data_IF_964239645238
#
_entry.id   IF_964239645238
#
_cell.length_a   1.000
_cell.length_b   1.000
_cell.length_c   1.000
_cell.angle_alpha   90.00
_cell.angle_beta   90.00
_cell.angle_gamma   90.00
#
_symmetry.space_group_name_H-M   'P 1'
#
loop_
_entity.id
_entity.type
_entity.pdbx_description
1 polymer ?
#
# COMPACT_ATOMS: atom_id res chain seq x y z
N UNK A 1 17.10 -5.23 -5.94
CA UNK A 1 16.55 -5.65 -4.85
C UNK A 1 15.81 -6.85 -4.60
N UNK A 2 14.80 -6.44 -5.11
CA UNK A 2 13.78 -7.97 -5.06
C UNK A 2 14.12 -9.10 -5.32
N UNK A 3 14.62 -8.80 -6.93
CA UNK A 3 15.85 -10.39 -7.15
C UNK A 3 16.41 -11.02 -6.30
N UNK A 4 17.95 -10.43 -5.77
CA UNK A 4 19.05 -10.58 -4.45
C UNK A 4 18.37 -11.25 -3.38
N UNK A 5 17.09 -10.07 -3.18
CA UNK A 5 16.21 -10.93 -1.56
C UNK A 5 15.62 -11.90 -2.24
N UNK A 6 14.80 -12.36 -3.09
CA UNK A 6 14.32 -14.03 -3.37
C UNK A 6 15.25 -15.04 -3.77
N UNK A 7 16.55 -14.44 -4.35
CA UNK A 7 17.85 -15.66 -4.66
C UNK A 7 18.42 -16.14 -3.09
N UNK A 8 18.71 -15.01 -2.43
CA UNK A 8 19.54 -15.48 -1.60
C UNK A 8 18.27 -16.47 -0.30
N UNK A 9 17.25 -15.91 0.07
CA UNK A 9 16.13 -16.38 1.15
C UNK A 9 15.24 -16.86 0.76
N UNK A 10 15.11 -17.10 -0.69
CA UNK A 10 13.40 -17.60 -1.11
C UNK A 10 12.56 -17.20 -0.62
N UNK A 11 12.30 -16.05 -0.24
CA UNK A 11 11.03 -15.41 0.43
C UNK A 11 11.13 -13.82 -0.73
N UNK A 12 9.82 -13.73 -0.99
CA UNK A 12 9.29 -12.18 -1.67
C UNK A 12 9.94 -11.15 -1.59
N UNK A 13 10.22 -10.22 -1.59
CA UNK A 13 10.35 -8.77 -1.20
C UNK A 13 9.71 -8.07 -1.17
N UNK A 14 9.06 -7.36 -0.21
CA UNK A 14 8.04 -6.82 0.44
C UNK A 14 8.06 -5.54 0.49
N UNK A 15 7.37 -4.66 -0.34
CA UNK A 15 7.23 -3.35 0.16
C UNK A 15 5.58 -2.95 0.50
N UNK A 16 5.53 -2.08 1.62
CA UNK A 16 4.60 -1.75 2.43
C UNK A 16 4.19 -0.16 1.44
N UNK A 17 2.95 0.01 1.48
CA UNK A 17 2.66 1.39 1.06
C UNK A 17 1.70 1.67 2.09
N UNK A 18 1.64 3.09 3.02
CA UNK A 18 0.69 2.95 3.37
C UNK A 18 0.46 4.77 3.14
N UNK A 19 -1.10 5.43 3.33
CA UNK A 19 -1.16 6.54 2.67
C UNK A 19 -2.27 7.21 4.36
N UNK A 20 -1.51 8.44 4.94
CA UNK A 20 -2.10 8.77 6.17
C UNK A 20 -2.35 10.53 6.14
N UNK A 21 -2.74 10.95 7.32
CA UNK A 21 -2.79 12.21 7.74
C UNK A 21 -1.00 12.43 8.34
N UNK A 22 -1.16 13.87 8.44
CA UNK A 22 0.08 14.65 9.32
C UNK A 22 0.77 13.61 10.68
N UNK A 23 -0.24 13.33 11.60
CA UNK A 23 -0.65 12.74 12.87
C UNK A 23 -0.82 11.63 12.80
N UNK A 24 -0.57 11.00 11.35
CA UNK A 24 -0.35 9.87 11.32
C UNK A 24 -1.62 8.46 11.23
N UNK A 25 -3.16 8.96 11.28
CA UNK A 25 -4.29 8.31 11.05
C UNK A 25 -4.57 8.35 9.54
N UNK A 26 -5.40 6.83 9.25
CA UNK A 26 -5.89 6.13 7.94
C UNK A 26 -6.71 6.36 7.60
N UNK A 27 -7.97 6.69 8.84
CA UNK A 27 -9.39 7.03 8.49
C UNK A 27 -10.21 8.13 9.97
N UNK A 28 -10.88 8.53 9.73
CA UNK A 28 -11.59 9.44 11.21
C UNK A 28 -12.05 8.15 12.10
N UNK A 29 -12.57 8.17 13.05
CA UNK A 29 -13.13 7.24 14.23
C UNK A 29 -13.96 6.55 13.62
N UNK A 30 -15.25 7.42 12.89
CA UNK A 30 -16.69 6.70 11.55
C UNK A 30 -15.90 5.99 10.38
N UNK A 31 -14.65 5.84 10.69
CA UNK A 31 -14.32 4.78 9.34
C UNK A 31 -14.00 5.58 8.24
N UNK A 32 -14.04 7.42 8.06
CA UNK A 32 -14.15 8.01 6.55
C UNK A 32 -12.91 7.71 6.54
N UNK A 33 -12.32 7.59 5.22
CA UNK A 33 -10.72 7.20 4.47
C UNK A 33 -10.72 7.80 3.40
N UNK A 34 -11.77 8.24 2.32
CA UNK A 34 -11.54 8.93 1.41
C UNK A 34 -10.22 9.96 1.34
N UNK A 35 -9.52 9.92 -0.02
CA UNK A 35 -8.82 10.83 -0.17
C UNK A 35 -8.02 11.71 0.90
N UNK A 36 -7.52 10.65 1.61
CA UNK A 36 -6.18 11.59 2.81
C UNK A 36 -5.05 12.01 1.96
N UNK A 37 -4.69 11.18 0.88
CA UNK A 37 -3.52 11.83 0.06
C UNK A 37 -4.07 12.14 -1.03
N UNK A 38 -3.47 13.61 -2.08
CA UNK A 38 -3.98 13.92 -3.23
C UNK A 38 -3.61 12.83 -4.40
N UNK A 39 -4.10 13.71 -5.45
CA UNK A 39 -3.91 12.80 -6.92
C UNK A 39 -2.72 12.21 -7.23
N UNK A 40 -1.49 13.13 -7.23
CA UNK A 40 -0.10 13.15 -7.55
C UNK A 40 0.27 11.36 -6.68
N UNK A 41 -0.21 11.65 -5.84
CA UNK A 41 0.20 10.60 -4.44
C UNK A 41 -0.09 8.76 -5.07
N UNK A 42 -1.60 9.08 -5.75
CA UNK A 42 -2.01 8.18 -5.76
C UNK A 42 -2.01 7.52 -7.81
N UNK A 43 -1.31 8.73 -8.21
CA UNK A 43 -0.39 8.34 -9.97
C UNK A 43 0.68 7.55 -9.11
N UNK A 44 1.54 7.84 -8.12
CA UNK A 44 2.58 7.16 -7.82
C UNK A 44 2.49 5.88 -7.23
N UNK A 45 1.44 5.62 -6.54
CA UNK A 45 1.51 3.87 -6.08
C UNK A 45 0.82 3.32 -7.24
N UNK A 46 0.27 3.67 -8.37
CA UNK A 46 -0.65 3.45 -9.72
C UNK A 46 0.95 2.72 -9.90
N UNK A 47 2.03 3.23 -10.43
CA UNK A 47 3.42 3.28 -10.94
C UNK A 47 4.02 2.26 -10.22
N UNK A 48 3.90 2.45 -8.59
CA UNK A 48 4.65 1.09 -7.91
C UNK A 48 3.85 -0.31 -8.15
N UNK A 49 2.71 0.14 -8.24
CA UNK A 49 1.56 -1.19 -8.49
C UNK A 49 2.36 -1.85 -9.81
N UNK A 50 2.70 -1.21 -10.84
CA UNK A 50 3.20 -1.81 -12.05
C UNK A 50 4.72 -2.02 -12.31
N UNK A 51 5.36 -1.99 -11.17
CA UNK A 51 6.65 -2.65 -11.00
C UNK A 51 6.77 -4.08 -9.68
N UNK A 52 5.20 -4.68 -9.49
CA UNK A 52 5.44 -5.43 -8.66
C UNK A 52 4.31 -6.92 -9.31
N UNK A 53 4.96 -7.80 -9.12
CA UNK A 53 4.36 -8.94 -9.22
C UNK A 53 3.16 -9.37 -8.76
N UNK A 54 2.87 -9.11 -7.05
CA UNK A 54 1.55 -9.35 -6.39
C UNK A 54 1.19 -7.80 -5.65
N UNK A 55 0.29 -8.16 -5.10
CA UNK A 55 -0.76 -6.97 -4.59
C UNK A 55 -1.25 -7.96 -3.49
N UNK A 56 -0.77 -7.59 -1.88
CA UNK A 56 -1.74 -8.31 -1.00
C UNK A 56 -2.48 -7.08 -0.79
N UNK A 57 -3.68 -7.54 -0.02
CA UNK A 57 -4.63 -6.91 0.84
C UNK A 57 -5.65 -7.66 2.23
N UNK A 58 -5.89 -7.16 3.07
CA UNK A 58 -6.62 -7.79 3.60
C UNK A 58 -8.44 -7.64 3.78
N UNK A 59 -9.14 -8.97 4.08
CA UNK A 59 -10.80 -8.75 3.82
C UNK A 59 -11.51 -6.99 3.97
N UNK A 60 -10.90 -6.40 5.25
CA UNK A 60 -11.59 -5.45 5.71
C UNK A 60 -11.10 -4.68 4.62
N UNK A 61 -9.94 -4.32 4.26
CA UNK A 61 -9.99 -3.68 3.26
C UNK A 61 -10.94 -3.70 1.94
N UNK A 62 -10.90 -4.32 1.76
CA UNK A 62 -11.86 -5.19 0.34
C UNK A 62 -13.48 -4.68 0.94
N UNK A 63 -13.90 -5.14 2.17
CA UNK A 63 -15.36 -4.88 2.43
C UNK A 63 -15.47 -3.02 2.72
N UNK A 64 -14.78 -2.43 3.11
CA UNK A 64 -14.93 -1.02 3.38
C UNK A 64 -14.96 -0.72 4.69
N UNK A 65 -14.89 -1.89 5.29
CA UNK A 65 -15.11 -1.70 7.37
C UNK A 65 -14.24 -1.52 8.06
#
# INVERSE_FOLDING_TARGET
EAYAKYIMTKRPFVLLKVAMTLDGKIATPEGESKWITGEKARELVHKTRGSVDAMMTAIGTVKGI
#
